data_IF_807653505280
#
_entry.id   IF_807653505280
#
_cell.length_a   1.000
_cell.length_b   1.000
_cell.length_c   1.000
_cell.angle_alpha   90.00
_cell.angle_beta   90.00
_cell.angle_gamma   90.00
#
_symmetry.space_group_name_H-M   'P 1'
#
loop_
_entity.id
_entity.type
_entity.pdbx_description
1 polymer ?
#
# COMPACT_ATOMS: atom_id res chain seq x y z
N UNK A 1 15.16 -53.43 19.18
CA UNK A 1 16.02 -52.26 19.51
C UNK A 1 15.56 -51.67 17.99
N UNK A 2 14.73 -50.96 17.99
CA UNK A 2 14.24 -50.10 16.75
C UNK A 2 15.13 -48.95 16.54
N UNK A 3 16.01 -48.42 15.50
CA UNK A 3 16.83 -47.58 14.94
C UNK A 3 15.57 -46.95 14.14
N UNK A 4 15.30 -45.42 15.28
CA UNK A 4 14.50 -44.31 15.09
C UNK A 4 15.06 -43.42 13.74
N UNK A 5 15.31 -43.55 12.36
CA UNK A 5 15.49 -42.57 11.25
C UNK A 5 14.89 -41.50 11.62
N UNK A 6 16.07 -40.73 12.49
CA UNK A 6 15.73 -38.64 11.93
C UNK A 6 15.59 -38.49 11.03
N UNK A 7 14.79 -38.48 9.79
CA UNK A 7 14.40 -37.61 8.99
C UNK A 7 14.43 -36.18 9.53
N UNK A 8 15.66 -35.62 9.34
CA UNK A 8 15.55 -34.07 9.22
C UNK A 8 14.71 -33.68 8.04
N UNK A 9 13.77 -33.08 8.42
CA UNK A 9 12.71 -32.24 7.31
C UNK A 9 13.57 -30.83 6.78
N UNK A 10 14.16 -31.31 5.72
CA UNK A 10 14.34 -30.15 4.83
C UNK A 10 12.93 -29.01 4.22
N UNK A 11 12.35 -28.45 4.98
CA UNK A 11 10.88 -28.03 4.46
C UNK A 11 11.51 -26.73 3.57
N UNK A 12 12.01 -27.04 2.48
CA UNK A 12 12.43 -26.19 1.25
C UNK A 12 10.67 -26.30 0.38
N UNK A 13 9.81 -25.77 0.70
CA UNK A 13 8.47 -25.31 0.27
C UNK A 13 9.12 -25.12 -0.94
N UNK A 14 8.51 -25.79 -2.17
CA UNK A 14 9.25 -25.81 -3.72
C UNK A 14 8.58 -24.72 -4.26
N UNK A 15 9.04 -23.73 -4.96
CA UNK A 15 8.64 -22.96 -5.23
C UNK A 15 7.45 -23.44 -6.26
N UNK A 16 6.01 -22.78 -5.91
CA UNK A 16 5.33 -23.39 -7.26
C UNK A 16 5.00 -22.04 -8.71
N UNK A 17 5.77 -22.76 -9.64
CA UNK A 17 5.65 -21.76 -10.78
C UNK A 17 4.02 -22.15 -11.71
N UNK A 18 4.15 -20.89 -12.70
CA UNK A 18 3.31 -21.44 -13.96
C UNK A 18 3.33 -22.92 -14.93
N UNK A 19 2.72 -23.50 -14.98
CA UNK A 19 2.58 -24.73 -16.23
C UNK A 19 1.87 -24.54 -17.23
N UNK A 20 2.78 -24.25 -18.31
CA UNK A 20 1.99 -24.13 -19.70
C UNK A 20 1.27 -24.86 -19.78
N UNK A 21 0.38 -24.76 -20.70
CA UNK A 21 -1.34 -25.67 -20.92
C UNK A 21 -2.09 -26.21 -19.98
N UNK A 22 -1.80 -25.79 -18.80
CA UNK A 22 -2.63 -25.86 -17.66
C UNK A 22 -3.23 -24.43 -17.03
N UNK A 23 -4.00 -24.76 -16.59
CA UNK A 23 -5.23 -23.40 -15.91
C UNK A 23 -4.43 -22.98 -14.43
N UNK A 24 -4.14 -22.14 -14.78
CA UNK A 24 -3.01 -21.23 -13.64
C UNK A 24 -3.47 -20.33 -13.23
N UNK A 25 -4.08 -20.23 -11.67
CA UNK A 25 -4.42 -19.52 -10.91
C UNK A 25 -3.95 -18.33 -9.97
N UNK A 26 -3.66 -17.51 -10.05
CA UNK A 26 -3.02 -16.49 -8.53
C UNK A 26 -4.11 -15.97 -7.59
N UNK A 27 -4.13 -16.48 -6.47
CA UNK A 27 -5.40 -15.87 -6.06
C UNK A 27 -4.38 -15.17 -4.78
N UNK A 28 -5.54 -13.89 -4.31
CA UNK A 28 -4.70 -12.91 -3.58
C UNK A 28 -5.45 -12.34 -2.68
N UNK A 29 -5.60 -12.12 -1.22
CA UNK A 29 -6.39 -11.48 -0.19
C UNK A 29 -5.68 -9.86 -0.11
N UNK A 30 -6.61 -9.03 0.22
CA UNK A 30 -5.89 -7.94 0.57
C UNK A 30 -5.31 -7.88 1.82
N UNK A 31 -4.47 -7.64 1.25
CA UNK A 31 -3.10 -7.49 3.04
C UNK A 31 -3.59 -6.44 4.03
N UNK A 32 -3.67 -6.99 5.29
CA UNK A 32 -4.43 -6.48 6.61
C UNK A 32 -3.19 -5.30 6.91
N UNK A 33 -3.80 -4.08 7.39
CA UNK A 33 -3.03 -3.30 7.43
C UNK A 33 -1.91 -3.95 9.34
N UNK A 34 -1.10 -3.79 9.55
CA UNK A 34 -0.26 -4.77 10.28
C UNK A 34 -0.66 -4.25 11.87
N UNK A 35 -1.15 -2.50 11.79
CA UNK A 35 -1.61 -1.77 13.02
C UNK A 35 -2.08 -2.18 14.18
N UNK A 36 -3.12 -3.23 13.59
CA UNK A 36 -4.93 -3.47 14.23
C UNK A 36 -4.82 -4.81 14.27
N UNK A 37 -5.38 -5.84 15.51
CA UNK A 37 -5.69 -6.93 15.84
C UNK A 37 -6.56 -7.45 14.17
N UNK A 38 -6.83 -8.46 13.57
CA UNK A 38 -7.91 -8.47 12.92
C UNK A 38 -9.22 -8.81 13.26
N UNK A 39 -10.64 -8.30 13.25
CA UNK A 39 -11.88 -8.73 13.52
C UNK A 39 -12.19 -9.88 12.32
N UNK A 40 -13.66 -10.11 13.13
CA UNK A 40 -14.35 -11.11 11.76
C UNK A 40 -14.63 -10.58 10.39
N UNK A 41 -15.02 -9.35 10.62
CA UNK A 41 -15.50 -8.60 9.48
C UNK A 41 -14.12 -8.61 8.12
N UNK A 42 -12.83 -8.66 8.89
CA UNK A 42 -11.85 -8.53 8.26
C UNK A 42 -11.66 -10.20 7.69
N UNK A 43 -11.60 -10.84 8.30
CA UNK A 43 -11.78 -12.35 8.18
C UNK A 43 -12.37 -12.57 7.26
N UNK A 44 -13.87 -12.17 7.23
CA UNK A 44 -14.80 -13.12 6.00
C UNK A 44 -15.06 -12.23 4.89
N UNK A 45 -14.51 -10.94 4.81
CA UNK A 45 -14.57 -10.25 3.85
C UNK A 45 -12.98 -10.43 2.89
N UNK A 46 -12.26 -10.79 3.61
CA UNK A 46 -10.79 -11.20 2.35
C UNK A 46 -10.35 -13.03 2.33
N UNK A 47 -9.72 -12.97 3.40
CA UNK A 47 -8.86 -14.06 4.21
C UNK A 47 -9.79 -15.27 3.99
N UNK A 48 -10.77 -15.53 4.27
CA UNK A 48 -11.86 -17.03 4.53
C UNK A 48 -12.40 -17.03 3.06
N UNK A 49 -12.85 -15.32 2.61
CA UNK A 49 -13.29 -16.32 0.98
C UNK A 49 -12.34 -16.06 0.02
N UNK A 50 -11.06 -15.81 0.30
CA UNK A 50 -10.41 -16.17 -1.04
C UNK A 50 -9.62 -17.73 -0.41
N UNK A 51 -9.38 -18.25 0.87
CA UNK A 51 -9.07 -19.75 1.34
C UNK A 51 -10.29 -20.61 0.65
N UNK A 52 -11.71 -20.29 0.61
CA UNK A 52 -12.77 -21.08 0.35
C UNK A 52 -12.15 -21.25 -1.19
N UNK A 53 -12.18 -20.70 -1.98
CA UNK A 53 -11.78 -20.40 -3.37
C UNK A 53 -10.43 -20.99 -3.87
N UNK A 54 -9.69 -20.85 -2.99
CA UNK A 54 -8.32 -21.20 -3.12
C UNK A 54 -8.01 -23.23 -2.86
N UNK A 55 -9.07 -23.14 -1.54
CA UNK A 55 -9.07 -24.83 -1.95
C UNK A 55 -9.87 -25.51 -2.67
N UNK A 56 -11.06 -24.82 -3.35
CA UNK A 56 -11.78 -25.35 -4.78
C UNK A 56 -10.89 -24.76 -5.73
N UNK A 57 -9.99 -24.39 -5.95
CA UNK A 57 -9.23 -24.10 -6.79
C UNK A 57 -8.35 -25.75 -7.14
N UNK A 58 -7.86 -26.33 -5.65
CA UNK A 58 -6.15 -27.07 -5.45
C UNK A 58 -7.36 -28.67 -5.81
N UNK A 59 -8.92 -28.75 -5.39
CA UNK A 59 -9.66 -29.64 -5.48
C UNK A 59 -9.97 -30.01 -7.14
N UNK A 60 -10.31 -28.92 -7.45
CA UNK A 60 -10.40 -28.93 -9.39
C UNK A 60 -8.90 -29.56 -9.74
N UNK A 61 -7.80 -29.30 -9.26
CA UNK A 61 -6.64 -29.99 -9.93
C UNK A 61 -6.20 -28.57 -10.78
N UNK A 62 -6.34 -27.37 -10.70
CA UNK A 62 -5.86 -26.32 -11.00
C UNK A 62 -4.58 -25.68 -10.40
N UNK A 63 -3.58 -25.57 -10.86
CA UNK A 63 -2.54 -24.56 -10.75
C UNK A 63 -2.67 -23.65 -10.19
N UNK A 64 -3.27 -23.89 -8.44
CA UNK A 64 -3.91 -22.90 -8.10
C UNK A 64 -2.36 -21.67 -6.96
N UNK A 65 -2.23 -21.03 -6.84
CA UNK A 65 -1.21 -20.24 -5.63
C UNK A 65 -2.38 -19.31 -5.06
N UNK A 66 -1.88 -19.23 -3.97
CA UNK A 66 -2.96 -18.03 -2.92
C UNK A 66 -1.84 -17.45 -2.00
N UNK A 67 -1.72 -16.26 -2.23
CA UNK A 67 -0.61 -15.50 -1.85
C UNK A 67 -1.74 -14.32 -0.72
N UNK A 68 -1.09 -13.57 0.78
CA UNK A 68 -1.46 -12.71 1.31
C UNK A 68 0.08 -12.41 1.91
N UNK A 69 -0.04 -11.40 2.69
CA UNK A 69 0.60 -10.90 3.73
C UNK A 69 0.30 -9.43 4.42
N UNK A 70 1.30 -8.91 5.32
CA UNK A 70 0.53 -7.62 6.23
C UNK A 70 1.51 -6.01 5.36
N UNK A 71 0.52 -5.18 5.66
CA UNK A 71 0.63 -4.03 5.02
C UNK A 71 1.50 -3.04 5.69
N UNK A 72 2.91 -3.18 5.84
CA UNK A 72 3.64 -2.44 7.07
C UNK A 72 3.84 -0.74 7.45
N UNK A 73 3.62 -0.66 5.73
CA UNK A 73 4.49 0.98 5.80
C UNK A 73 3.08 1.84 5.87
N UNK A 74 3.33 3.00 6.54
CA UNK A 74 2.23 4.48 6.40
C UNK A 74 2.48 4.77 8.15
N UNK A 75 1.95 6.24 7.93
CA UNK A 75 2.00 6.93 8.92
C UNK A 75 0.90 6.28 10.24
N UNK A 76 0.26 5.84 10.54
CA UNK A 76 -0.59 4.50 10.99
C UNK A 76 0.18 4.16 12.30
N UNK A 77 1.31 3.25 11.10
CA UNK A 77 2.36 2.31 11.89
C UNK A 77 3.41 3.13 12.69
N UNK A 78 3.81 4.28 12.24
CA UNK A 78 4.99 5.53 13.02
C UNK A 78 4.00 5.76 14.13
N UNK A 79 2.58 6.34 14.25
CA UNK A 79 2.28 6.80 15.26
C UNK A 79 2.20 5.99 15.92
N UNK A 80 1.35 4.73 15.77
CA UNK A 80 0.85 3.30 17.06
C UNK A 80 2.74 2.77 17.18
N UNK A 81 3.93 2.83 16.54
CA UNK A 81 5.19 2.40 17.55
C UNK A 81 5.22 3.62 18.39
N UNK A 82 5.06 4.79 18.39
CA UNK A 82 4.87 6.04 18.83
C UNK A 82 4.13 5.36 20.29
N UNK A 83 2.99 5.91 19.92
CA UNK A 83 2.22 4.90 21.38
C UNK A 83 2.93 4.14 21.68
N UNK A 84 3.25 2.93 21.41
CA UNK A 84 3.83 1.37 22.11
C UNK A 84 5.49 1.98 22.65
N UNK A 85 5.83 3.22 22.31
CA UNK A 85 7.45 3.47 22.89
C UNK A 85 8.26 2.24 22.16
N UNK A 86 8.05 1.77 20.66
CA UNK A 86 8.83 0.86 19.99
C UNK A 86 8.99 1.38 18.68
N UNK A 87 9.81 1.11 18.06
CA UNK A 87 10.59 1.27 16.91
C UNK A 87 9.41 0.65 15.66
N UNK A 88 8.96 1.49 14.48
CA UNK A 88 8.00 0.76 13.70
C UNK A 88 8.31 -0.44 13.26
N UNK A 89 9.34 -0.86 13.11
CA UNK A 89 10.08 -2.31 12.21
C UNK A 89 9.75 -3.37 14.10
N UNK A 90 9.80 -3.11 15.41
CA UNK A 90 9.29 -4.03 16.24
C UNK A 90 7.79 -4.13 15.85
N UNK A 91 7.21 -2.97 16.07
CA UNK A 91 5.20 -3.26 16.36
C UNK A 91 4.98 -3.89 14.95
N UNK A 92 5.85 -3.69 13.34
CA UNK A 92 5.75 -4.79 12.52
C UNK A 92 5.86 -6.05 12.60
N UNK A 93 6.80 -6.29 13.14
CA UNK A 93 7.21 -7.93 13.54
C UNK A 93 6.19 -8.30 14.70
N UNK A 94 6.32 -7.68 15.68
CA UNK A 94 4.52 -8.08 16.78
C UNK A 94 3.93 -8.59 15.75
N UNK A 95 3.31 -7.65 14.93
CA UNK A 95 1.74 -7.88 14.57
C UNK A 95 1.51 -8.68 13.67
N UNK A 96 2.92 -9.03 12.93
CA UNK A 96 2.94 -9.73 11.87
C UNK A 96 2.65 -11.47 12.16
N UNK A 97 3.19 -11.78 13.48
CA UNK A 97 3.49 -12.74 14.04
C UNK A 97 2.05 -13.28 14.54
N UNK A 98 1.07 -11.84 15.27
CA UNK A 98 -0.16 -12.22 15.69
C UNK A 98 -1.33 -12.69 14.30
N UNK A 99 -1.03 -11.48 13.31
CA UNK A 99 -1.86 -11.72 11.80
C UNK A 99 -1.71 -13.11 11.35
N UNK A 100 -0.27 -13.82 11.35
CA UNK A 100 0.03 -15.30 11.46
C UNK A 100 -0.51 -16.01 11.88
N UNK A 101 -0.74 -16.10 13.53
CA UNK A 101 -1.22 -17.41 14.40
C UNK A 101 -2.59 -16.92 14.19
N UNK A 102 -3.24 -15.97 14.16
CA UNK A 102 -4.51 -16.31 13.86
C UNK A 102 -5.19 -16.48 12.67
N UNK A 103 -4.38 -16.32 11.43
CA UNK A 103 -4.87 -17.28 10.44
C UNK A 103 -4.51 -18.90 10.10
N UNK A 104 -3.64 -19.18 10.60
CA UNK A 104 -3.31 -20.26 11.13
C UNK A 104 -4.08 -20.76 11.92
N UNK A 105 -4.36 -20.56 13.11
CA UNK A 105 -5.80 -20.96 13.49
C UNK A 105 -6.99 -20.70 13.32
N UNK A 106 -7.52 -20.24 12.22
CA UNK A 106 -8.62 -20.37 11.20
C UNK A 106 -8.14 -21.50 10.21
N UNK A 107 -6.87 -22.35 10.15
CA UNK A 107 -6.70 -22.68 9.02
C UNK A 107 -6.53 -22.23 7.51
N UNK A 108 -6.22 -20.91 7.20
CA UNK A 108 -5.93 -20.25 6.48
C UNK A 108 -5.07 -20.95 5.71
N UNK A 109 -5.01 -21.79 4.39
CA UNK A 109 -3.88 -22.41 3.59
C UNK A 109 -3.20 -21.24 2.47
N UNK A 110 -2.65 -20.30 3.14
CA UNK A 110 -1.18 -19.41 2.46
C UNK A 110 -0.65 -20.59 1.76
N UNK A 111 -0.02 -20.81 0.50
CA UNK A 111 0.64 -20.96 -0.27
C UNK A 111 2.16 -20.39 0.44
N UNK A 112 2.23 -18.63 0.82
CA UNK A 112 2.73 -18.02 1.00
C UNK A 112 1.93 -16.63 2.01
N UNK A 113 2.32 -16.48 3.14
CA UNK A 113 2.36 -15.12 4.05
C UNK A 113 3.19 -14.12 4.42
N UNK A 114 3.56 -12.94 3.40
CA UNK A 114 4.61 -12.23 2.99
C UNK A 114 4.21 -11.20 4.00
N UNK A 115 5.23 -10.27 3.54
CA UNK A 115 5.69 -8.93 3.87
C UNK A 115 5.91 -7.62 3.26
N UNK A 116 5.23 -6.27 3.14
CA UNK A 116 5.85 -5.60 2.64
C UNK A 116 7.32 -4.71 2.94
N UNK A 117 7.92 -4.95 4.05
CA UNK A 117 8.83 -4.29 4.43
C UNK A 117 10.06 -5.40 4.43
N UNK A 118 10.49 -5.57 2.77
CA UNK A 118 11.18 -6.00 2.03
C UNK A 118 12.19 -5.38 1.34
N UNK A 119 13.37 -5.81 1.19
CA UNK A 119 14.11 -5.52 -0.15
C UNK A 119 13.91 -5.46 -1.64
N UNK A 120 13.09 -6.78 -1.82
CA UNK A 120 12.25 -7.32 -3.13
C UNK A 120 10.82 -5.84 -3.40
N UNK A 121 10.27 -5.66 -2.40
CA UNK A 121 9.31 -4.51 -2.53
C UNK A 121 9.65 -3.13 -3.27
N UNK A 122 10.85 -2.49 -2.34
CA UNK A 122 11.39 -1.77 -2.77
C UNK A 122 12.20 -1.90 -4.55
N UNK A 123 12.77 -3.13 -4.75
CA UNK A 123 13.26 -3.20 -5.85
C UNK A 123 12.01 -3.18 -7.13
N UNK A 124 10.85 -3.85 -6.67
CA UNK A 124 9.77 -4.02 -7.91
C UNK A 124 8.95 -2.56 -8.03
N UNK A 125 8.71 -2.33 -6.82
CA UNK A 125 8.28 -0.24 -6.77
C UNK A 125 9.10 0.67 -6.87
N UNK A 126 10.80 0.26 -7.33
CA UNK A 126 11.31 1.60 -7.86
C UNK A 126 11.38 1.07 -9.61
N UNK A 127 11.41 -0.48 -10.09
CA UNK A 127 11.13 -0.76 -11.34
C UNK A 127 9.51 -0.20 -11.77
N UNK A 128 8.59 -0.47 -10.93
CA UNK A 128 7.56 0.23 -11.64
C UNK A 128 7.35 1.61 -11.90
N UNK A 129 8.21 2.21 -10.67
CA UNK A 129 8.02 3.91 -10.75
C UNK A 129 8.82 4.38 -11.94
N UNK A 130 9.80 3.77 -12.28
CA UNK A 130 11.04 3.71 -13.43
C UNK A 130 10.45 3.89 -14.20
N UNK A 131 9.60 3.06 -15.01
CA UNK A 131 9.01 2.64 -15.88
C UNK A 131 7.57 4.04 -16.11
N UNK A 132 6.93 4.09 -14.85
CA UNK A 132 6.05 5.43 -14.69
C UNK A 132 6.82 7.10 -15.21
N UNK A 133 8.00 6.71 -15.34
CA UNK A 133 8.92 8.64 -14.81
C UNK A 133 9.04 8.19 -16.14
N UNK A 134 9.82 7.26 -16.62
CA UNK A 134 10.20 7.10 -18.64
C UNK A 134 9.20 7.13 -19.31
N UNK A 135 7.82 6.92 -19.15
CA UNK A 135 6.28 7.01 -19.93
C UNK A 135 5.81 8.53 -19.60
N UNK A 136 6.40 9.21 -18.89
CA UNK A 136 6.35 10.11 -18.67
C UNK A 136 4.67 10.62 -18.29
N UNK A 137 4.47 9.46 -16.96
CA UNK A 137 3.00 9.61 -16.29
C UNK A 137 2.94 10.19 -15.17
N UNK A 138 4.14 11.25 -14.74
CA UNK A 138 4.71 11.64 -13.61
C UNK A 138 4.60 12.96 -13.82
N UNK A 139 3.77 13.82 -12.49
CA UNK A 139 4.40 15.27 -12.35
C UNK A 139 4.84 15.99 -11.30
N UNK A 140 5.53 16.59 -11.10
CA UNK A 140 5.96 16.91 -10.45
C UNK A 140 5.31 18.57 -9.84
N UNK A 141 4.96 18.67 -9.04
CA UNK A 141 3.87 19.76 -7.64
C UNK A 141 4.29 20.22 -6.52
N UNK A 142 4.41 21.25 -6.33
CA UNK A 142 4.46 22.05 -5.11
C UNK A 142 2.61 22.05 -4.21
N UNK A 143 2.87 21.52 -3.11
CA UNK A 143 2.01 21.86 -1.79
C UNK A 143 2.58 22.49 -0.86
N UNK A 144 1.26 22.85 -0.17
CA UNK A 144 1.69 23.39 1.37
C UNK A 144 1.11 22.46 2.20
N UNK A 145 2.23 22.33 3.12
CA UNK A 145 1.59 21.41 4.28
C UNK A 145 2.28 21.86 5.27
N UNK A 146 1.94 21.62 7.08
CA UNK A 146 2.19 22.08 8.08
C UNK A 146 3.49 21.16 9.00
N UNK A 147 4.58 22.00 8.88
CA UNK A 147 5.70 21.33 9.30
C UNK A 147 6.40 21.76 10.31
N UNK A 148 6.55 21.14 11.41
CA UNK A 148 7.10 21.79 12.92
C UNK A 148 8.90 21.54 12.87
N UNK A 149 8.87 22.38 13.09
CA UNK A 149 10.55 22.71 13.19
C UNK A 149 11.20 21.92 14.56
N UNK A 150 10.48 22.09 15.46
CA UNK A 150 10.99 21.50 17.11
C UNK A 150 10.84 19.76 16.35
N UNK A 151 10.24 19.14 15.69
CA UNK A 151 10.31 18.22 14.83
C UNK A 151 10.91 17.47 13.97
N UNK A 152 11.32 18.94 13.33
CA UNK A 152 12.20 18.95 12.08
C UNK A 152 11.45 18.07 11.02
N UNK A 153 10.26 18.29 11.01
CA UNK A 153 9.58 16.85 10.37
C UNK A 153 7.96 17.91 9.60
N UNK A 154 7.57 17.17 8.64
CA UNK A 154 6.13 17.61 7.70
C UNK A 154 5.37 16.79 8.83
N UNK A 155 3.74 17.19 9.21
CA UNK A 155 2.71 16.98 9.93
C UNK A 155 1.51 15.97 9.07
N UNK A 156 1.78 15.12 9.55
CA UNK A 156 0.38 14.53 8.32
C UNK A 156 -0.57 14.87 9.25
N UNK A 157 -2.23 14.93 9.05
CA UNK A 157 -3.67 15.58 9.24
C UNK A 157 -4.35 14.69 10.71
N UNK A 158 -3.57 13.87 10.76
CA UNK A 158 -3.56 13.09 12.32
C UNK A 158 -2.87 13.45 13.98
N UNK A 159 -1.61 14.01 13.42
CA UNK A 159 -0.48 14.88 14.14
C UNK A 159 -0.89 16.52 14.00
N UNK A 160 -1.36 17.01 13.63
CA UNK A 160 -2.48 18.23 13.56
C UNK A 160 -3.47 18.22 14.36
N UNK A 161 -3.61 19.39 15.86
CA UNK A 161 -4.88 19.35 16.17
C UNK A 161 -4.74 21.00 16.57
N UNK A 162 -6.03 20.98 16.83
CA UNK A 162 -6.26 22.93 16.49
C UNK A 162 -7.91 23.36 16.75
N UNK A 163 -7.81 24.52 16.74
CA UNK A 163 -9.24 24.54 17.31
C UNK A 163 -10.05 24.76 16.02
N UNK A 164 -11.31 24.66 15.58
CA UNK A 164 -12.01 24.28 14.67
C UNK A 164 -12.55 25.91 14.06
N UNK A 165 -12.26 25.79 12.68
CA UNK A 165 -12.41 26.75 11.92
C UNK A 165 -14.45 27.32 11.65
N UNK A 166 -14.65 26.38 11.77
CA UNK A 166 -16.28 26.35 11.94
C UNK A 166 -17.06 27.42 12.74
N UNK A 167 -17.64 28.73 12.50
CA UNK A 167 -18.49 29.64 12.76
C UNK A 167 -19.68 28.27 14.06
N UNK A 168 -19.43 29.05 15.55
CA UNK A 168 -20.37 28.34 16.16
C UNK A 168 -20.04 27.00 16.89
N UNK A 169 -19.17 26.37 16.54
CA UNK A 169 -18.18 25.30 16.80
C UNK A 169 -17.36 25.43 18.33
N UNK A 170 -16.78 26.40 18.19
CA UNK A 170 -15.47 26.73 19.14
C UNK A 170 -15.00 25.27 19.58
N UNK A 171 -14.35 23.91 19.39
CA UNK A 171 -13.36 23.30 19.34
C UNK A 171 -12.31 23.58 19.26
N UNK A 172 -11.87 22.92 20.28
CA UNK A 172 -10.17 23.61 20.53
C UNK A 172 -9.34 22.47 20.52
N UNK A 173 -9.87 21.38 19.61
CA UNK A 173 -9.11 20.35 19.99
C UNK A 173 -9.35 19.12 18.55
N UNK A 174 -9.84 20.20 17.66
CA UNK A 174 -9.87 19.61 16.05
C UNK A 174 -8.95 18.99 15.32
N UNK A 175 -9.09 17.49 14.98
CA UNK A 175 -8.06 17.09 14.43
C UNK A 175 -7.90 17.76 12.98
N UNK A 176 -6.49 17.79 11.90
CA UNK A 176 -6.65 18.59 10.88
C UNK A 176 -7.20 17.61 10.00
N UNK A 177 -8.06 16.52 9.87
CA UNK A 177 -8.94 15.32 8.89
C UNK A 177 -10.72 16.41 9.50
N UNK A 178 -10.96 15.93 10.83
CA UNK A 178 -12.03 15.99 10.73
C UNK A 178 -12.18 17.04 12.42
N UNK A 179 -12.99 17.90 11.94
CA UNK A 179 -13.96 17.94 13.57
C UNK A 179 -14.81 16.94 14.51
N UNK A 180 -14.56 16.36 15.86
CA UNK A 180 -15.18 15.55 16.41
C UNK A 180 -16.59 16.04 16.96
N UNK A 181 -16.68 17.22 17.08
CA UNK A 181 -17.67 18.29 17.78
C UNK A 181 -18.77 18.66 16.71
N UNK A 182 -18.25 19.53 15.51
CA UNK A 182 -19.35 19.43 14.34
C UNK A 182 -19.53 18.48 13.22
N UNK A 183 -18.59 17.43 13.02
CA UNK A 183 -18.33 16.68 12.15
C UNK A 183 -17.87 16.88 10.76
N UNK A 184 -17.75 18.27 10.83
CA UNK A 184 -16.86 18.95 9.57
C UNK A 184 -15.80 18.14 8.86
N UNK A 185 -15.44 17.92 7.78
CA UNK A 185 -14.16 17.91 6.96
C UNK A 185 -13.14 18.86 7.18
N UNK A 186 -12.06 19.25 7.39
CA UNK A 186 -10.94 20.04 7.53
C UNK A 186 -9.81 19.79 6.60
N UNK A 187 -9.17 20.74 6.41
CA UNK A 187 -7.73 20.80 5.97
C UNK A 187 -7.33 21.02 7.37
N UNK A 188 -5.65 20.70 7.18
CA UNK A 188 -4.94 20.88 8.65
C UNK A 188 -4.48 22.40 8.61
N UNK A 189 -4.13 23.13 7.31
CA UNK A 189 -4.41 24.59 7.10
C UNK A 189 -5.55 25.58 7.26
N UNK A 190 -6.40 25.07 8.07
CA UNK A 190 -7.46 25.89 7.64
C UNK A 190 -7.55 25.85 9.63
N UNK A 191 -7.20 25.11 9.99
CA UNK A 191 -7.01 24.70 11.63
C UNK A 191 -6.19 26.54 12.52
N UNK A 192 -7.17 27.01 13.48
CA UNK A 192 -6.79 27.96 14.00
C UNK A 192 -6.15 27.50 15.47
N UNK A 193 -4.91 28.58 15.24
CA UNK A 193 -3.55 27.91 16.32
C UNK A 193 -3.72 26.53 16.13
N UNK A 194 -2.85 26.04 14.98
CA UNK A 194 -2.37 24.50 14.48
C UNK A 194 -1.27 24.40 15.78
N UNK A 195 -1.22 22.97 16.58
CA UNK A 195 -0.39 22.69 17.73
C UNK A 195 0.50 21.18 16.84
N UNK A 196 1.37 21.12 17.05
CA UNK A 196 2.09 19.61 16.64
C UNK A 196 1.58 18.92 18.02
N UNK A 197 0.67 17.98 17.49
CA UNK A 197 0.69 16.74 18.50
C UNK A 197 1.46 15.67 19.36
N UNK A 198 2.55 16.19 19.09
CA UNK A 198 4.11 15.10 19.01
C UNK A 198 4.68 16.17 20.08
N UNK A 199 4.33 17.45 19.88
CA UNK A 199 5.69 18.28 21.00
C UNK A 199 4.94 19.91 21.21
N UNK A 200 3.42 19.79 20.97
CA UNK A 200 2.56 20.90 21.23
C UNK A 200 3.24 22.24 21.14
N UNK A 201 4.13 22.60 20.12
CA UNK A 201 4.64 23.42 19.43
C UNK A 201 3.59 23.59 17.85
N UNK A 202 3.65 25.04 17.95
CA UNK A 202 2.81 25.89 16.54
C UNK A 202 3.36 25.34 15.05
N UNK A 203 3.35 24.43 14.22
CA UNK A 203 3.79 24.07 13.28
C UNK A 203 3.57 24.95 11.98
N UNK A 204 4.22 25.95 11.16
CA UNK A 204 4.22 26.64 10.04
C UNK A 204 3.89 26.05 8.66
N UNK A 205 3.40 26.33 7.95
CA UNK A 205 3.68 26.41 6.41
C UNK A 205 4.58 26.39 5.55
N UNK A 206 4.78 25.07 5.28
CA UNK A 206 6.12 25.40 4.30
C UNK A 206 5.69 24.25 3.04
N UNK A 207 6.25 24.87 1.90
CA UNK A 207 6.37 24.18 0.17
C UNK A 207 6.97 23.19 0.68
N UNK A 208 6.48 22.34 -0.09
CA UNK A 208 6.82 20.73 -0.36
C UNK A 208 6.96 20.13 -1.60
N UNK A 209 7.52 19.75 -2.46
CA UNK A 209 7.19 19.48 -3.64
C UNK A 209 7.36 17.43 -3.67
N UNK A 210 6.35 17.29 -4.37
CA UNK A 210 6.12 15.90 -4.07
C UNK A 210 5.86 15.74 -6.19
N UNK A 211 5.75 14.46 -6.40
CA UNK A 211 5.48 13.50 -7.29
C UNK A 211 4.03 13.27 -7.36
N UNK A 212 3.22 13.31 -8.29
CA UNK A 212 1.95 12.55 -8.76
C UNK A 212 1.70 11.79 -9.93
N UNK A 213 0.91 10.97 -10.05
CA UNK A 213 0.40 9.90 -11.13
C UNK A 213 -0.68 10.84 -11.79
N UNK A 214 -0.37 11.06 -12.62
CA UNK A 214 -1.13 11.41 -14.09
C UNK A 214 -2.30 10.52 -14.25
N UNK A 215 -2.84 10.00 -13.57
CA UNK A 215 -4.50 8.98 -13.53
C UNK A 215 -5.10 9.63 -15.04
N UNK A 216 -5.34 11.20 -15.38
CA UNK A 216 -6.53 11.17 -16.73
C UNK A 216 -5.62 11.19 -17.93
N UNK A 217 -4.39 10.75 -17.79
CA UNK A 217 -3.94 10.41 -18.84
C UNK A 217 -3.85 8.65 -19.12
N UNK A 218 -4.05 8.33 -18.29
CA UNK A 218 -4.35 6.57 -18.27
C UNK A 218 -5.90 6.42 -18.49
N UNK A 219 -6.55 7.15 -18.46
CA UNK A 219 -8.26 7.08 -18.18
C UNK A 219 -8.95 6.14 -19.35
N UNK A 220 -8.85 6.61 -20.82
CA UNK A 220 -8.84 5.53 -22.18
C UNK A 220 -8.42 4.49 -21.48
N UNK A 221 -7.27 4.00 -21.29
CA UNK A 221 -6.53 2.78 -21.77
C UNK A 221 -7.69 1.99 -20.29
N UNK A 222 -7.66 2.67 -19.25
CA UNK A 222 -8.02 1.79 -17.89
C UNK A 222 -9.31 1.45 -18.13
N UNK A 223 -10.24 2.38 -19.24
CA UNK A 223 -11.89 2.20 -19.26
C UNK A 223 -11.96 0.77 -20.48
N UNK A 224 -11.42 1.24 -21.15
CA UNK A 224 -10.91 0.07 -22.25
C UNK A 224 -10.89 -1.53 -21.42
N UNK A 225 -9.48 -1.29 -20.88
CA UNK A 225 -9.24 -2.75 -20.04
C UNK A 225 -10.24 -3.26 -19.00
N UNK A 226 -11.12 -2.07 -17.83
CA UNK A 226 -12.04 -2.67 -17.54
C UNK A 226 -13.29 -2.89 -18.10
N UNK A 227 -13.87 -2.73 -19.08
CA UNK A 227 -14.76 -3.05 -20.11
C UNK A 227 -14.77 -4.28 -20.28
N UNK A 228 -13.06 -5.02 -21.02
CA UNK A 228 -13.40 -6.09 -21.00
C UNK A 228 -13.00 -7.38 -20.02
N UNK A 229 -12.30 -6.80 -18.78
CA UNK A 229 -11.82 -7.58 -17.81
C UNK A 229 -12.91 -7.63 -17.22
N UNK A 230 -14.06 -6.60 -16.79
CA UNK A 230 -14.82 -7.12 -15.80
C UNK A 230 -16.16 -8.27 -16.53
N UNK A 231 -16.30 -8.32 -17.58
CA UNK A 231 -16.85 -9.50 -18.17
C UNK A 231 -16.23 -10.79 -18.01
N UNK A 232 -15.03 -10.52 -18.23
CA UNK A 232 -14.27 -12.01 -18.66
C UNK A 232 -13.70 -12.41 -17.32
N UNK A 233 -13.57 -11.71 -16.11
CA UNK A 233 -12.81 -11.81 -14.78
C UNK A 233 -14.18 -12.14 -14.16
N UNK A 234 -15.59 -11.87 -14.69
CA UNK A 234 -16.36 -12.31 -13.79
C UNK A 234 -16.60 -11.42 -12.54
N UNK A 235 -16.37 -9.83 -12.78
CA UNK A 235 -16.14 -8.98 -11.13
C UNK A 235 -17.55 -8.54 -11.04
N UNK A 236 -17.68 -8.34 -9.10
CA UNK A 236 -18.94 -8.75 -8.76
C UNK A 236 -19.27 -7.48 -9.13
N UNK A 237 -20.75 -7.27 -8.66
CA UNK A 237 -21.81 -5.94 -9.49
C UNK A 237 -21.09 -4.73 -8.71
N UNK A 238 -21.20 -5.25 -7.04
CA UNK A 238 -20.91 -4.20 -6.59
C UNK A 238 -19.44 -3.64 -7.00
N UNK A 239 -18.09 -4.19 -7.50
CA UNK A 239 -17.26 -3.64 -7.90
C UNK A 239 -17.15 -2.82 -9.15
N UNK A 240 -17.70 -3.39 -9.86
CA UNK A 240 -18.16 -2.49 -11.36
C UNK A 240 -19.12 -1.00 -10.84
N UNK A 241 -20.02 -1.40 -10.14
CA UNK A 241 -20.28 0.26 -10.07
C UNK A 241 -19.57 1.14 -9.17
N UNK A 242 -18.98 0.35 -8.39
CA UNK A 242 -17.91 0.93 -7.66
C UNK A 242 -16.84 1.73 -8.58
N UNK A 243 -16.37 1.18 -9.41
CA UNK A 243 -15.05 1.36 -10.48
C UNK A 243 -15.94 2.60 -11.43
N UNK A 244 -17.43 1.96 -12.34
CA UNK A 244 -17.84 3.22 -12.74
C UNK A 244 -18.30 4.50 -11.92
N UNK A 245 -18.56 4.19 -10.56
CA UNK A 245 -18.51 5.60 -10.34
C UNK A 245 -17.59 6.38 -10.38
N UNK A 246 -16.68 6.19 -9.61
CA UNK A 246 -14.91 6.88 -9.29
C UNK A 246 -14.18 7.28 -11.55
N UNK A 247 -14.90 6.45 -12.15
CA UNK A 247 -14.89 6.88 -13.77
C UNK A 247 -15.63 8.08 -14.06
N UNK A 248 -16.94 8.07 -13.77
CA UNK A 248 -18.05 8.74 -14.54
C UNK A 248 -17.59 10.56 -13.35
N UNK A 249 -16.68 10.11 -12.46
CA UNK A 249 -16.49 11.66 -11.34
C UNK A 249 -15.54 12.26 -12.53
N UNK A 250 -14.73 11.37 -13.68
CA UNK A 250 -13.32 11.75 -13.75
C UNK A 250 -12.19 11.41 -12.98
N UNK A 251 -10.99 10.80 -13.51
CA UNK A 251 -10.21 10.78 -12.59
C UNK A 251 -9.00 11.79 -12.65
N UNK A 252 -8.33 12.36 -11.15
CA UNK A 252 -7.96 13.15 -11.16
C UNK A 252 -6.24 12.76 -10.29
N UNK A 253 -5.36 13.50 -11.01
CA UNK A 253 -3.66 13.28 -10.58
C UNK A 253 -3.93 13.06 -9.00
N UNK A 254 -2.84 11.91 -8.52
CA UNK A 254 -2.91 11.67 -7.32
C UNK A 254 -1.34 12.18 -7.03
N UNK A 255 -1.14 12.18 -5.87
CA UNK A 255 0.18 12.33 -5.07
C UNK A 255 0.57 10.87 -4.53
N UNK A 256 1.19 10.13 -4.96
CA UNK A 256 2.27 9.25 -5.23
C UNK A 256 3.10 8.94 -3.80
N UNK A 257 3.95 10.42 -3.40
CA UNK A 257 5.48 10.25 -2.49
C UNK A 257 4.57 11.14 -1.12
N UNK A 258 5.43 10.92 -0.28
CA UNK A 258 4.93 11.22 0.94
C UNK A 258 6.32 11.57 1.96
N UNK A 259 6.69 12.74 2.42
CA UNK A 259 7.31 13.48 3.59
C UNK A 259 7.64 12.35 5.03
N UNK A 260 8.22 11.22 4.53
CA UNK A 260 8.43 10.20 5.60
C UNK A 260 9.74 10.14 6.44
N UNK A 261 10.03 10.11 7.44
CA UNK A 261 11.28 9.81 8.18
C UNK A 261 12.21 8.41 7.64
N UNK A 262 13.28 8.67 8.24
CA UNK A 262 14.06 7.65 7.40
C UNK A 262 14.06 6.12 7.96
N UNK A 263 13.24 5.43 8.37
CA UNK A 263 13.38 3.76 8.56
C UNK A 263 12.83 3.48 7.30
N UNK A 264 12.15 4.64 6.30
CA UNK A 264 11.15 4.21 4.88
C UNK A 264 11.83 5.06 3.79
N UNK A 265 12.88 5.60 3.73
CA UNK A 265 13.47 6.42 2.74
C UNK A 265 14.12 5.41 1.86
N UNK A 266 13.76 5.08 1.03
CA UNK A 266 15.06 4.40 -0.39
C UNK A 266 14.11 4.60 -1.63
N UNK A 267 13.11 5.54 -2.14
CA UNK A 267 12.53 5.56 -3.58
C UNK A 267 13.84 6.31 -4.52
N UNK A 268 14.16 7.47 -3.96
CA UNK A 268 14.55 8.77 -4.64
C UNK A 268 16.24 8.68 -4.62
N UNK A 269 17.49 8.57 -3.39
CA UNK A 269 18.41 8.61 -3.34
C UNK A 269 19.06 8.76 -4.49
N UNK A 270 19.19 8.22 -5.27
CA UNK A 270 20.42 8.14 -5.92
C UNK A 270 19.73 8.18 -8.12
N UNK A 271 18.93 8.76 -8.18
CA UNK A 271 18.73 9.25 -9.88
C UNK A 271 18.79 10.38 -9.75
N UNK A 272 20.35 10.44 -9.54
CA UNK A 272 21.21 11.59 -10.73
C UNK A 272 22.03 11.52 -12.13
N UNK A 273 20.03 11.51 -12.67
CA UNK A 273 20.49 11.85 -14.47
C UNK A 273 21.08 12.99 -14.75
N UNK A 274 22.80 13.20 -15.35
CA UNK A 274 22.64 14.27 -16.07
C UNK A 274 22.41 14.36 -17.78
N UNK A 275 21.27 15.08 -17.81
CA UNK A 275 20.66 15.03 -18.91
C UNK A 275 19.83 16.08 -19.36
N UNK A 276 20.34 16.95 -20.38
CA UNK A 276 19.79 17.99 -20.99
C UNK A 276 18.40 17.87 -21.34
N UNK A 277 17.90 18.28 -20.80
CA UNK A 277 15.91 18.42 -20.94
C UNK A 277 15.27 19.24 -19.81
N UNK A 278 15.59 20.52 -19.44
CA UNK A 278 14.51 21.01 -18.85
C UNK A 278 13.06 21.01 -17.88
N UNK A 279 13.55 20.00 -16.97
CA UNK A 279 12.58 19.65 -15.92
C UNK A 279 13.60 19.84 -14.51
N UNK A 280 12.95 19.98 -14.01
CA UNK A 280 13.77 19.90 -12.15
C UNK A 280 13.82 18.57 -11.54
N UNK A 281 14.11 17.42 -11.81
CA UNK A 281 13.81 16.33 -10.62
C UNK A 281 14.71 16.51 -9.59
N UNK A 282 13.54 16.92 -8.80
CA UNK A 282 14.10 16.93 -7.00
C UNK A 282 15.47 17.56 -6.59
N UNK A 283 15.22 18.63 -6.26
CA UNK A 283 16.41 19.38 -5.17
C UNK A 283 16.19 18.79 -4.06
N UNK A 284 17.06 17.72 -3.46
CA UNK A 284 17.10 17.72 -1.74
C UNK A 284 15.89 17.35 -1.08
N UNK A 285 15.25 16.51 -1.14
CA UNK A 285 14.12 16.12 -0.35
C UNK A 285 14.11 14.36 -0.48
N UNK A 286 13.97 14.01 0.48
CA UNK A 286 14.26 12.19 0.33
C UNK A 286 12.49 11.58 0.09
N UNK A 287 11.97 11.42 -1.03
CA UNK A 287 10.77 11.06 -1.24
C UNK A 287 10.70 9.89 -1.24
N UNK A 288 9.96 9.35 -0.65
CA UNK A 288 9.02 7.80 -0.34
C UNK A 288 7.64 7.73 -1.20
N UNK A 289 7.51 6.88 -2.66
CA UNK A 289 6.27 6.65 -3.44
C UNK A 289 5.50 5.99 -1.72
N UNK A 290 4.90 6.64 -0.61
CA UNK A 290 3.75 5.80 0.26
C UNK A 290 2.38 6.19 0.02
N UNK A 291 1.89 5.37 0.70
CA UNK A 291 0.17 5.44 0.18
C UNK A 291 -0.53 4.64 -0.44
N UNK A 292 -2.40 4.55 -0.12
CA UNK A 292 -2.80 3.51 -1.19
C UNK A 292 -2.59 3.17 -2.70
N UNK A 293 -1.19 3.79 -3.27
CA UNK A 293 -1.09 3.43 -4.62
C UNK A 293 0.18 2.20 -4.26
N UNK A 294 0.74 1.36 -3.12
CA UNK A 294 1.40 0.78 -3.18
C UNK A 294 0.95 -0.40 -3.01
N UNK A 295 -0.23 -0.47 -2.15
CA UNK A 295 -0.88 -1.54 -1.76
C UNK A 295 -1.38 -2.45 -2.70
N UNK A 296 -1.57 -2.26 -4.06
CA UNK A 296 -1.46 -2.98 -4.84
C UNK A 296 -0.33 -3.46 -5.54
N UNK A 297 0.85 -2.55 -5.88
CA UNK A 297 2.51 -3.09 -5.89
C UNK A 297 2.72 -4.10 -5.57
N UNK A 298 2.46 -4.42 -4.03
CA UNK A 298 2.37 -5.08 -2.67
C UNK A 298 1.84 -6.53 -2.81
N UNK A 299 1.40 -6.74 -4.02
CA UNK A 299 0.75 -8.04 -4.42
C UNK A 299 0.95 -8.54 -5.51
N UNK A 300 1.75 -7.58 -6.38
CA UNK A 300 2.64 -8.44 -7.31
C UNK A 300 4.21 -9.08 -6.70
N UNK A 301 4.70 -8.15 -5.55
CA UNK A 301 5.94 -8.40 -4.68
C UNK A 301 5.84 -10.22 -3.94
N UNK A 302 4.27 -10.06 -3.41
CA UNK A 302 3.80 -11.59 -2.78
C UNK A 302 3.72 -12.80 -3.93
N UNK A 303 3.36 -12.14 -5.01
CA UNK A 303 3.87 -13.25 -6.28
C UNK A 303 4.85 -13.48 -6.57
N UNK A 304 5.72 -12.33 -6.31
CA UNK A 304 7.36 -13.09 -6.72
C UNK A 304 7.85 -13.48 -5.52
N UNK A 305 7.55 -13.51 -4.36
CA UNK A 305 8.01 -14.76 -3.24
C UNK A 305 7.91 -15.95 -3.77
N UNK A 306 7.32 -16.42 -4.39
CA UNK A 306 6.91 -18.07 -5.10
C UNK A 306 7.39 -17.98 -6.84
N UNK A 307 7.83 -16.79 -7.29
CA UNK A 307 8.88 -16.81 -8.39
C UNK A 307 7.61 -16.90 -9.77
N UNK A 308 6.77 -16.72 -9.53
CA UNK A 308 5.08 -17.11 -10.06
C UNK A 308 5.14 -16.27 -11.43
N UNK A 309 5.64 -15.11 -11.69
CA UNK A 309 5.94 -14.47 -12.53
C UNK A 309 7.00 -14.37 -13.69
N UNK A 310 7.99 -14.94 -12.78
CA UNK A 310 9.47 -15.44 -13.88
C UNK A 310 9.93 -16.70 -14.92
N UNK A 311 8.08 -16.78 -14.91
CA UNK A 311 7.74 -17.75 -16.18
C UNK A 311 7.87 -16.73 -17.41
N UNK A 312 9.03 -16.82 -18.12
CA UNK A 312 8.61 -15.73 -19.21
C UNK A 312 7.31 -16.56 -20.36
N UNK A 313 6.44 -15.64 -20.06
CA UNK A 313 5.32 -15.60 -21.09
C UNK A 313 5.58 -14.68 -22.24
N UNK A 314 6.04 -14.96 -23.07
CA UNK A 314 5.99 -14.22 -24.21
C UNK A 314 4.52 -13.90 -25.14
N UNK A 315 3.76 -12.77 -24.47
CA UNK A 315 2.37 -12.15 -24.92
C UNK A 315 2.40 -12.42 -26.57
N UNK A 316 2.45 -13.94 -27.03
CA UNK A 316 1.84 -13.70 -28.47
C UNK A 316 0.35 -13.55 -27.97
N UNK A 317 0.66 -12.54 -29.38
CA UNK A 317 -1.22 -11.36 -29.69
C UNK A 317 -1.69 -12.36 -30.69
N UNK A 318 -2.22 -13.29 -30.63
CA UNK A 318 -3.10 -14.34 -30.97
C UNK A 318 -3.59 -14.95 -30.76
N UNK A 319 -5.22 -14.67 -30.02
CA UNK A 319 -5.86 -15.62 -29.86
C UNK A 319 -6.88 -14.74 -29.48
#
# INVERSE_FOLDING_TARGET
MGDVVTGAGDDQKSVKLPIPGKRNILITSALPYVNNVPHLGNIIGCVLSADVFARYCRLRGYNAIYICGTDEYGTATETKALEENCTPKEICDKYHAIHRDVYKWFNISFDEFGRTSTPQQTEVCQAIFKKLLENNWLSENTMQQLYCDTCSKFLADRLVEGNCPTPGCNYDSARGDQCEKCGKLLNPTELINPRCKVCATSPRIRDTDHLFLELPLLESKLRDYISTMSVAGSWSQNAIHATNAWLKEGLRQRCITRDLSGAFQSLLRNSRTSGKSGGKILKSGAISVYGKGQCPISHCNVSFYTNWDRGELDYDEDY
#
